data_IF_665443012662
#
_entry.id   IF_665443012662
#
_cell.length_a   1.000
_cell.length_b   1.000
_cell.length_c   1.000
_cell.angle_alpha   90.00
_cell.angle_beta   90.00
_cell.angle_gamma   90.00
#
_symmetry.space_group_name_H-M   'P 1'
#
loop_
_entity.id
_entity.type
_entity.pdbx_description
1 polymer ?
#
# COMPACT_ATOMS: atom_id res chain seq x y z
N UNK A 1 6.28 8.62 -24.79
CA UNK A 1 5.56 8.96 -23.54
C UNK A 1 6.08 9.15 -22.25
N UNK A 2 7.34 10.75 -22.12
CA UNK A 2 7.17 11.06 -20.91
C UNK A 2 6.45 11.52 -20.26
N UNK A 3 6.10 10.41 -18.66
CA UNK A 3 5.57 10.54 -17.63
C UNK A 3 5.91 11.75 -16.61
N UNK A 4 5.65 12.80 -16.40
CA UNK A 4 5.66 13.90 -15.53
C UNK A 4 5.27 13.30 -14.40
N UNK A 5 6.20 13.13 -13.52
CA UNK A 5 6.42 12.95 -12.26
C UNK A 5 5.41 14.05 -11.48
N UNK A 6 4.42 14.18 -11.16
CA UNK A 6 3.67 14.90 -10.06
C UNK A 6 3.81 14.62 -8.69
N UNK A 7 4.34 15.95 -7.57
CA UNK A 7 4.34 16.34 -6.89
C UNK A 7 3.76 17.18 -6.05
N UNK A 8 2.49 16.78 -5.26
CA UNK A 8 1.96 17.28 -4.63
C UNK A 8 2.55 17.27 -2.61
N UNK A 9 2.87 19.31 -2.65
CA UNK A 9 4.03 19.03 -1.01
C UNK A 9 2.33 19.61 -0.20
N UNK A 10 2.04 18.92 0.93
CA UNK A 10 0.98 19.28 1.73
C UNK A 10 1.49 20.06 3.01
N UNK A 11 2.29 20.01 3.13
CA UNK A 11 3.46 20.59 4.60
C UNK A 11 4.95 20.68 4.07
N UNK A 12 5.75 21.16 4.92
CA UNK A 12 7.27 21.12 5.01
C UNK A 12 7.68 19.67 5.40
N UNK A 13 7.42 18.88 5.91
CA UNK A 13 7.70 17.79 6.35
C UNK A 13 6.71 16.61 5.72
N UNK A 14 5.66 16.81 4.71
CA UNK A 14 5.15 15.76 4.30
C UNK A 14 4.48 16.37 2.21
N UNK A 15 5.26 15.34 1.64
CA UNK A 15 4.98 15.20 0.63
C UNK A 15 4.52 13.97 -0.23
N UNK A 16 3.54 14.46 -1.17
CA UNK A 16 3.21 12.68 -2.30
C UNK A 16 3.93 12.82 -3.67
N UNK A 17 4.46 12.05 -3.74
CA UNK A 17 4.61 11.77 -5.27
C UNK A 17 4.15 10.71 -5.84
N UNK A 18 3.55 10.83 -7.53
CA UNK A 18 3.16 10.00 -7.86
C UNK A 18 4.07 9.55 -9.02
N UNK A 19 4.46 7.93 -9.02
CA UNK A 19 5.16 7.59 -10.36
C UNK A 19 5.07 6.71 -10.94
N UNK A 20 5.27 5.83 -11.81
CA UNK A 20 5.43 4.48 -12.49
C UNK A 20 6.42 3.78 -12.54
N UNK A 21 6.15 2.96 -11.96
CA UNK A 21 7.59 1.58 -11.85
C UNK A 21 6.97 0.64 -11.26
N UNK A 22 8.41 -0.23 -11.20
CA UNK A 22 8.35 -1.51 -10.78
C UNK A 22 8.41 -1.09 -8.51
N UNK A 23 7.44 -1.50 -7.82
CA UNK A 23 7.25 -1.11 -6.43
C UNK A 23 8.37 -2.17 -5.81
N UNK A 24 8.65 -3.15 -6.45
CA UNK A 24 9.50 -4.34 -5.93
C UNK A 24 10.90 -3.42 -5.96
N UNK A 25 11.42 -2.47 -6.91
CA UNK A 25 13.00 -2.19 -6.88
C UNK A 25 12.58 -0.51 -6.13
N UNK A 26 11.69 0.08 -5.72
CA UNK A 26 11.30 1.33 -5.11
C UNK A 26 12.82 1.54 -3.92
N UNK A 27 13.40 2.51 -3.74
CA UNK A 27 13.63 2.74 -2.61
C UNK A 27 13.73 4.17 -2.48
N UNK A 28 13.85 5.18 -1.45
CA UNK A 28 14.18 6.28 -1.07
C UNK A 28 15.56 6.37 0.12
N UNK A 29 16.04 5.54 1.18
CA UNK A 29 16.83 5.24 1.75
C UNK A 29 17.24 3.84 2.79
N UNK A 30 16.48 2.93 1.83
CA UNK A 30 16.94 1.27 2.30
C UNK A 30 16.52 1.46 3.24
N UNK A 31 16.94 1.87 4.15
CA UNK A 31 16.84 2.03 6.08
C UNK A 31 15.48 2.05 6.72
N UNK A 32 14.79 2.96 6.32
CA UNK A 32 13.09 3.76 7.09
C UNK A 32 12.50 3.65 5.82
N UNK A 33 12.18 2.52 4.85
CA UNK A 33 11.60 2.46 3.86
C UNK A 33 10.87 0.97 3.79
N UNK A 34 9.28 1.59 3.41
CA UNK A 34 8.22 0.51 2.77
C UNK A 34 7.60 0.50 2.09
N UNK A 35 7.48 -0.88 1.50
CA UNK A 35 6.16 -0.90 0.51
C UNK A 35 5.48 -1.45 0.80
N UNK A 36 3.84 -1.47 0.31
CA UNK A 36 2.77 -2.16 0.02
C UNK A 36 2.52 -3.05 0.01
N UNK A 37 2.31 -4.47 0.34
CA UNK A 37 1.78 -5.57 -0.46
C UNK A 37 -0.20 -5.97 -0.42
N UNK A 38 -0.75 -5.84 -1.72
CA UNK A 38 -1.98 -6.06 -1.29
C UNK A 38 -2.15 -7.44 -1.42
N UNK A 39 -2.75 -7.87 -0.06
CA UNK A 39 -2.67 -9.13 -0.07
C UNK A 39 -4.40 -9.76 0.64
N UNK A 40 -4.47 -11.27 0.30
CA UNK A 40 -6.25 -11.72 1.03
C UNK A 40 -5.47 -11.75 2.63
N UNK A 41 -6.92 -12.24 3.18
CA UNK A 41 -6.85 -12.45 4.69
C UNK A 41 -5.83 -13.26 5.28
N UNK A 42 -5.50 -13.81 4.56
CA UNK A 42 -4.02 -15.14 4.94
C UNK A 42 -3.19 -15.01 4.66
N UNK A 43 -2.67 -13.67 3.92
CA UNK A 43 -1.92 -13.40 3.82
C UNK A 43 -0.76 -14.32 3.17
N UNK A 44 -1.21 -14.57 1.98
CA UNK A 44 -0.80 -15.60 1.34
C UNK A 44 -1.51 -15.05 -0.21
N UNK A 45 0.33 -15.19 -0.88
CA UNK A 45 0.13 -14.84 -2.57
C UNK A 45 -0.97 -14.21 -2.69
N UNK A 46 -1.50 -13.10 -3.10
CA UNK A 46 -2.05 -12.07 -3.90
C UNK A 46 -1.47 -12.13 -5.38
N UNK A 47 -2.49 -12.37 -6.34
CA UNK A 47 -2.17 -11.94 -7.69
C UNK A 47 -1.39 -10.57 -8.34
N UNK A 48 -0.93 -10.68 -9.48
CA UNK A 48 -0.30 -9.44 -9.99
C UNK A 48 0.88 -8.68 -8.93
N UNK A 49 0.74 -7.57 -8.67
CA UNK A 49 1.75 -6.73 -7.45
C UNK A 49 2.20 -7.64 -6.06
N UNK A 50 1.57 -8.19 -5.75
CA UNK A 50 2.04 -9.22 -4.36
C UNK A 50 3.09 -10.12 -5.31
N UNK A 51 2.38 -10.79 -5.88
CA UNK A 51 3.47 -11.95 -6.43
C UNK A 51 4.88 -11.50 -7.17
N UNK A 52 4.61 -10.29 -7.44
CA UNK A 52 6.12 -9.33 -7.74
C UNK A 52 6.97 -9.39 -6.96
N UNK A 53 6.53 -8.49 -5.78
CA UNK A 53 6.83 -7.90 -4.49
C UNK A 53 7.74 -9.77 -3.49
N UNK A 54 6.34 -10.82 -3.83
CA UNK A 54 6.99 -12.00 -3.17
C UNK A 54 8.25 -13.07 -3.89
N UNK A 55 8.56 -12.36 -4.98
CA UNK A 55 9.53 -12.84 -5.84
C UNK A 55 10.58 -12.22 -6.33
N UNK A 56 10.50 -11.04 -5.73
CA UNK A 56 11.59 -9.99 -5.60
C UNK A 56 12.45 -9.98 -3.78
N UNK A 57 11.18 -10.35 -3.38
CA UNK A 57 11.81 -10.68 -1.47
C UNK A 57 12.33 -11.86 -1.41
N UNK A 58 11.88 -12.89 -1.84
CA UNK A 58 12.25 -14.45 -1.94
C UNK A 58 11.48 -15.13 -0.73
N UNK A 59 11.68 -16.14 -0.64
CA UNK A 59 10.83 -17.15 0.15
C UNK A 59 10.51 -17.00 1.37
N UNK A 60 11.70 -16.09 2.22
CA UNK A 60 11.53 -15.91 3.16
C UNK A 60 10.36 -14.97 3.82
N UNK A 61 10.10 -14.35 3.25
CA UNK A 61 8.87 -13.25 3.38
C UNK A 61 7.48 -14.20 3.40
N UNK A 62 7.64 -15.46 2.50
CA UNK A 62 6.49 -15.97 3.03
C UNK A 62 6.10 -16.93 4.07
N UNK A 63 7.43 -17.37 4.46
CA UNK A 63 7.93 -17.91 6.04
C UNK A 63 7.28 -16.79 7.05
N UNK A 64 7.76 -15.56 7.02
CA UNK A 64 7.33 -14.34 7.88
C UNK A 64 5.87 -14.50 7.49
N UNK A 65 5.09 -13.99 6.76
CA UNK A 65 4.07 -14.24 7.03
C UNK A 65 3.12 -15.22 7.53
N UNK A 66 3.25 -16.45 7.34
CA UNK A 66 2.84 -17.62 8.10
C UNK A 66 3.26 -17.88 9.77
N UNK A 67 4.33 -16.89 10.09
CA UNK A 67 4.62 -16.67 11.70
C UNK A 67 3.67 -15.54 12.40
N UNK A 68 2.87 -15.01 11.65
CA UNK A 68 1.84 -13.52 11.83
C UNK A 68 0.50 -14.14 12.70
N UNK A 69 0.35 -13.88 13.88
CA UNK A 69 -0.66 -14.90 14.41
C UNK A 69 -2.15 -14.41 13.89
N UNK A 70 -2.62 -15.20 13.75
CA UNK A 70 -4.00 -14.92 13.43
C UNK A 70 -4.79 -14.04 14.09
N UNK A 71 -5.72 -13.33 13.65
CA UNK A 71 -6.51 -12.33 14.44
C UNK A 71 -7.91 -13.14 14.49
N UNK A 72 -8.33 -13.68 13.59
CA UNK A 72 -9.53 -14.44 13.76
C UNK A 72 -8.99 -16.39 12.96
N UNK A 73 -10.52 -17.21 13.05
CA UNK A 73 -9.73 -18.69 12.45
C UNK A 73 -9.65 -18.33 11.25
N UNK A 74 -8.32 -18.73 11.04
CA UNK A 74 -7.90 -18.83 9.59
C UNK A 74 -7.51 -17.45 8.91
N UNK A 75 -7.45 -16.16 9.70
CA UNK A 75 -7.87 -14.89 9.40
C UNK A 75 -6.42 -14.21 9.99
N UNK A 76 -4.94 -13.50 9.35
CA UNK A 76 -3.99 -13.34 9.37
C UNK A 76 -4.09 -11.80 9.60
N UNK A 77 -5.11 -11.45 8.52
CA UNK A 77 -5.06 -9.77 8.03
C UNK A 77 -6.54 -9.67 7.88
N UNK A 78 -7.62 -9.20 8.37
CA UNK A 78 -8.98 -8.48 8.13
C UNK A 78 -8.93 -7.45 6.54
N UNK A 79 -10.02 -7.55 6.00
CA UNK A 79 -9.97 -6.41 5.58
C UNK A 79 -10.48 -5.01 6.09
N UNK A 80 -9.28 -4.05 5.41
CA UNK A 80 -9.19 -3.15 5.96
C UNK A 80 -7.83 -3.07 7.06
N UNK A 81 -7.05 -3.99 7.43
CA UNK A 81 -6.34 -4.18 8.26
C UNK A 81 -4.84 -3.73 7.55
N UNK A 82 -3.84 -3.91 8.72
CA UNK A 82 -2.35 -4.03 8.20
C UNK A 82 -1.76 -4.91 8.85
N UNK A 83 -0.31 -5.60 8.54
CA UNK A 83 0.35 -6.35 9.32
C UNK A 83 1.69 -6.14 8.88
N UNK A 84 2.84 -6.04 9.74
CA UNK A 84 4.40 -5.71 9.07
C UNK A 84 5.43 -6.91 8.78
N UNK A 85 6.67 -6.97 7.84
CA UNK A 85 7.02 -7.81 8.10
C UNK A 85 8.64 -7.20 7.66
N UNK A 86 9.71 -7.78 7.96
CA UNK A 86 11.07 -7.14 6.78
C UNK A 86 11.21 -7.44 5.53
N UNK A 87 11.69 -6.76 5.14
CA UNK A 87 12.12 -6.59 3.60
C UNK A 87 12.50 -7.74 3.01
N UNK A 88 13.13 -8.38 3.37
CA UNK A 88 14.27 -9.79 3.00
C UNK A 88 15.16 -8.82 1.54
N UNK A 89 15.01 -9.13 0.78
CA UNK A 89 16.12 -9.14 -0.85
C UNK A 89 15.37 -8.10 -1.25
N UNK A 90 14.38 -7.62 -0.44
CA UNK A 90 13.75 -6.12 -1.27
C UNK A 90 14.78 -5.11 -0.72
N UNK A 91 15.26 -4.05 -1.82
CA UNK A 91 15.80 -2.74 -1.44
C UNK A 91 14.67 -1.75 -0.23
N UNK A 92 14.11 -2.40 0.54
CA UNK A 92 13.64 -1.56 2.13
C UNK A 92 13.53 -2.18 3.34
N UNK A 93 13.41 -1.70 4.30
CA UNK A 93 13.29 -2.03 5.63
C UNK A 93 12.06 -3.15 5.78
N UNK A 94 11.24 -2.81 5.41
CA UNK A 94 9.61 -3.35 5.62
C UNK A 94 8.92 -3.70 4.64
N UNK A 95 7.80 -4.59 4.85
CA UNK A 95 6.69 -4.80 4.45
C UNK A 95 5.35 -4.78 4.48
N UNK A 96 4.93 -3.93 4.14
CA UNK A 96 2.95 -3.40 4.92
C UNK A 96 2.31 -4.55 4.04
N UNK A 97 1.68 -5.47 4.79
CA UNK A 97 0.79 -6.45 4.09
C UNK A 97 -0.57 -5.77 4.46
N UNK A 98 -1.17 -5.10 3.12
CA UNK A 98 -2.72 -4.64 3.86
C UNK A 98 -3.77 -5.79 2.79
N UNK A 99 -4.75 -5.88 3.34
CA UNK A 99 -6.51 -6.52 2.52
C UNK A 99 -6.96 -4.86 2.03
N UNK A 100 -7.54 -5.21 1.41
CA UNK A 100 -8.44 -4.20 0.70
C UNK A 100 -9.76 -4.58 0.25
N UNK A 101 -10.98 -3.83 -0.11
CA UNK A 101 -12.10 -4.38 -0.12
C UNK A 101 -11.95 -5.29 -1.32
N UNK A 102 -13.09 -6.68 -1.66
CA UNK A 102 -13.76 -7.29 -2.30
C UNK A 102 -15.27 -6.50 -2.62
N UNK A 103 -15.07 -5.63 -4.01
CA UNK A 103 -16.31 -4.39 -4.41
C UNK A 103 -17.86 -4.82 -4.50
N UNK A 104 -17.84 -5.74 -5.14
CA UNK A 104 -18.96 -6.79 -5.14
C UNK A 104 -19.19 -7.48 -3.95
N UNK A 105 -18.61 -7.87 -2.98
CA UNK A 105 -19.06 -8.54 -1.72
C UNK A 105 -19.16 -8.00 -0.36
N UNK A 106 -17.96 -6.82 -0.21
CA UNK A 106 -18.36 -5.98 1.01
C UNK A 106 -19.05 -4.96 0.75
N UNK A 107 -20.05 -4.57 1.67
CA UNK A 107 -21.13 -3.72 2.24
C UNK A 107 -20.66 -2.19 1.91
N UNK A 108 -19.55 -1.85 2.60
CA UNK A 108 -18.86 -0.66 2.77
C UNK A 108 -16.93 -0.66 1.83
N UNK A 109 -17.39 -1.09 0.66
CA UNK A 109 -15.71 -1.34 -0.10
C UNK A 109 -14.72 0.36 0.46
N UNK A 110 -15.45 1.32 0.16
CA UNK A 110 -14.72 2.75 0.48
C UNK A 110 -14.33 2.56 1.57
N UNK A 111 -15.14 2.56 3.05
CA UNK A 111 -14.68 2.27 4.29
C UNK A 111 -13.39 1.20 5.02
N UNK A 112 -13.67 0.44 4.01
CA UNK A 112 -12.44 -0.71 3.76
C UNK A 112 -11.27 0.03 3.31
N UNK A 113 -11.50 0.62 2.30
CA UNK A 113 -10.03 0.88 1.16
C UNK A 113 -9.68 1.73 2.17
N UNK A 114 -10.42 3.24 2.80
CA UNK A 114 -10.09 3.84 3.81
C UNK A 114 -9.32 3.25 4.52
N UNK A 115 -9.48 2.56 5.11
CA UNK A 115 -9.21 1.56 6.55
C UNK A 115 -7.98 1.48 6.11
N UNK A 116 -7.64 0.17 4.79
CA UNK A 116 -6.38 -0.24 4.77
C UNK A 116 -4.94 1.10 4.76
N UNK A 117 -5.47 2.39 3.61
CA UNK A 117 -4.36 3.12 3.92
C UNK A 117 -3.80 3.42 5.28
N UNK A 118 -5.05 4.45 6.21
CA UNK A 118 -5.15 4.57 7.15
C UNK A 118 -3.94 3.42 8.23
N UNK A 119 -4.25 2.32 8.11
CA UNK A 119 -3.71 1.27 8.90
C UNK A 119 -2.34 0.90 8.75
N UNK A 120 -1.99 1.02 7.03
CA UNK A 120 -1.05 0.77 6.54
C UNK A 120 -0.22 2.50 7.29
N UNK A 121 -0.60 3.32 6.81
CA UNK A 121 -0.17 4.24 7.26
C UNK A 121 0.30 4.44 9.17
N UNK A 122 -0.33 4.24 9.42
CA UNK A 122 -0.63 3.80 11.29
C UNK A 122 0.75 2.88 11.72
N UNK A 123 1.15 1.83 11.16
CA UNK A 123 2.11 0.99 11.44
C UNK A 123 2.81 1.38 10.50
N UNK A 124 3.11 2.09 9.82
CA UNK A 124 4.59 2.54 9.39
C UNK A 124 5.14 3.53 10.50
N UNK A 125 4.12 4.37 11.18
CA UNK A 125 4.53 5.37 11.93
C UNK A 125 4.75 4.21 13.52
N UNK A 126 4.33 3.26 14.11
CA UNK A 126 4.96 2.40 14.99
C UNK A 126 6.29 1.71 14.53
N UNK A 127 6.63 1.26 13.66
CA UNK A 127 7.83 1.55 12.95
C UNK A 127 8.61 1.69 12.43
N UNK A 128 8.51 3.63 12.59
CA UNK A 128 9.78 4.82 12.57
C UNK A 128 9.96 4.35 10.80
N UNK A 129 8.79 4.00 10.24
CA UNK A 129 9.34 4.05 8.77
C UNK A 129 8.74 5.61 8.04
N UNK A 130 9.92 5.95 7.47
CA UNK A 130 9.64 7.53 6.94
C UNK A 130 9.17 8.04 5.71
N UNK A 131 9.40 6.71 4.50
CA UNK A 131 9.19 6.26 3.35
C UNK A 131 8.18 4.91 3.03
N UNK A 132 6.62 5.95 2.40
CA UNK A 132 6.01 4.36 2.35
C UNK A 132 5.79 4.35 0.46
N UNK A 133 5.61 3.49 -0.09
CA UNK A 133 5.34 3.26 -1.66
C UNK A 133 4.08 2.41 -1.53
N UNK A 134 2.84 2.86 -2.01
CA UNK A 134 1.49 1.86 -2.19
C UNK A 134 1.54 1.41 -3.75
N UNK A 135 1.38 0.68 -4.08
CA UNK A 135 0.75 0.49 -5.44
C UNK A 135 -0.93 0.84 -5.29
N UNK A 136 -1.70 0.48 -6.24
CA UNK A 136 -3.12 0.53 -6.34
C UNK A 136 -3.62 -0.31 -6.06
N UNK A 137 -4.00 -0.11 -4.44
CA UNK A 137 -4.59 -1.31 -3.45
C UNK A 137 -5.99 -1.81 -4.22
N UNK A 138 -6.55 -3.05 -4.77
CA UNK A 138 -7.45 -3.56 -4.90
C UNK A 138 -8.49 -2.98 -6.43
N UNK A 139 -7.22 -2.47 -6.95
CA UNK A 139 -7.40 -1.73 -8.65
C UNK A 139 -7.03 -3.26 -9.73
N UNK A 140 -7.18 -4.16 -9.82
CA UNK A 140 -7.23 -5.27 -10.40
C UNK A 140 -7.56 -5.14 -11.79
N UNK A 141 -7.33 -6.01 -12.69
CA UNK A 141 -7.79 -5.72 -14.20
C UNK A 141 -9.12 -5.55 -14.48
N UNK A 142 -10.38 -5.19 -13.89
CA UNK A 142 -11.75 -5.01 -14.10
C UNK A 142 -12.91 -3.96 -13.73
N UNK A 143 -13.03 -2.66 -14.19
CA UNK A 143 -14.36 -2.41 -14.37
C UNK A 143 -14.24 -0.82 -12.81
N UNK A 144 -13.17 -1.03 -11.92
CA UNK A 144 -13.42 -0.78 -10.35
C UNK A 144 -12.44 0.59 -10.61
N UNK A 145 -11.51 0.69 -11.93
CA UNK A 145 -10.01 1.71 -11.60
C UNK A 145 -10.60 2.79 -11.27
N UNK A 146 -11.79 3.35 -12.13
CA UNK A 146 -12.35 4.68 -11.99
C UNK A 146 -12.68 5.32 -10.56
N UNK A 147 -13.29 4.40 -9.25
CA UNK A 147 -13.75 4.49 -7.72
C UNK A 147 -12.22 4.51 -7.16
N UNK A 148 -11.74 3.64 -7.01
CA UNK A 148 -10.57 3.57 -6.52
C UNK A 148 -9.45 4.30 -6.77
N UNK A 149 -9.75 4.96 -8.00
CA UNK A 149 -8.31 5.58 -8.35
C UNK A 149 -9.05 7.10 -7.66
N UNK A 150 -10.13 7.45 -8.07
CA UNK A 150 -10.90 8.51 -7.52
C UNK A 150 -10.96 9.02 -5.81
N UNK A 151 -11.47 7.81 -5.09
CA UNK A 151 -10.84 7.63 -3.86
C UNK A 151 -9.33 7.89 -3.70
N UNK A 152 -8.48 7.32 -4.33
CA UNK A 152 -7.18 7.82 -4.44
C UNK A 152 -6.62 9.17 -4.58
N UNK A 153 -7.52 9.51 -5.47
CA UNK A 153 -6.95 10.78 -6.27
C UNK A 153 -7.75 11.64 -6.07
N UNK A 154 -8.61 12.31 -5.10
CA UNK A 154 -9.19 13.66 -4.21
C UNK A 154 -8.34 14.97 -5.12
N UNK A 155 -7.66 15.30 -5.96
CA UNK A 155 -6.87 15.88 -6.76
C UNK A 155 -6.94 14.67 -8.62
N UNK A 156 -7.95 16.16 -8.84
CA UNK A 156 -8.43 15.14 -10.42
C UNK A 156 -7.47 14.67 -11.75
N UNK A 157 -7.76 13.82 -11.53
CA UNK A 157 -7.92 13.46 -13.57
C UNK A 157 -6.97 11.84 -14.08
N UNK A 158 -7.52 11.46 -14.80
CA UNK A 158 -7.61 10.17 -16.00
C UNK A 158 -7.67 8.85 -15.56
N UNK A 159 -7.94 8.22 -16.89
CA UNK A 159 -8.17 6.72 -17.17
C UNK A 159 -6.89 6.01 -17.50
N UNK A 160 -6.69 4.94 -17.04
CA UNK A 160 -5.98 3.63 -17.07
C UNK A 160 -4.45 4.26 -16.82
N UNK A 161 -4.21 3.14 -16.01
CA UNK A 161 -2.65 3.12 -14.94
C UNK A 161 -2.38 3.14 -13.92
N UNK A 162 -1.20 2.37 -13.40
CA UNK A 162 -0.98 2.34 -12.10
C UNK A 162 -0.45 3.85 -11.16
N UNK A 163 -1.08 4.45 -10.15
CA UNK A 163 -0.17 4.74 -9.65
C UNK A 163 0.68 4.70 -8.48
N UNK A 164 1.71 4.98 -8.64
CA UNK A 164 2.31 4.93 -7.24
C UNK A 164 2.50 6.11 -6.46
N UNK A 165 2.11 5.80 -5.34
CA UNK A 165 1.98 6.89 -4.41
C UNK A 165 3.07 6.53 -3.31
N UNK A 166 3.93 7.09 -3.67
CA UNK A 166 5.25 7.94 -2.50
C UNK A 166 4.92 8.76 -1.73
N UNK A 167 4.73 8.68 -0.21
CA UNK A 167 4.26 9.62 0.33
C UNK A 167 5.73 9.30 1.92
N UNK A 168 6.40 10.65 1.67
CA UNK A 168 7.05 11.01 2.47
C UNK A 168 5.84 11.53 3.82
N UNK A 169 6.11 9.88 4.67
CA UNK A 169 5.20 10.54 5.70
C UNK A 169 6.06 10.74 7.24
N UNK A 170 6.54 11.93 7.21
CA UNK A 170 7.59 12.20 8.45
C UNK A 170 6.82 12.86 9.37
N UNK A 171 5.41 13.30 9.44
CA UNK A 171 4.61 13.63 10.55
C UNK A 171 2.97 13.32 10.38
N UNK A 172 2.22 12.29 10.74
CA UNK A 172 0.98 11.91 10.44
C UNK A 172 -0.24 12.89 11.41
N UNK A 173 0.14 13.99 10.05
CA UNK A 173 -1.31 15.04 10.30
C UNK A 173 -2.87 13.89 9.67
N UNK A 174 -3.37 13.55 10.64
CA UNK A 174 -4.43 12.60 10.15
C UNK A 174 -5.78 13.36 9.64
N UNK A 175 -5.67 14.24 9.59
CA UNK A 175 -6.29 15.53 8.69
C UNK A 175 -6.28 15.51 7.26
N UNK A 176 -4.73 14.79 6.71
CA UNK A 176 -4.36 15.03 5.54
C UNK A 176 -5.45 13.79 4.99
N UNK A 177 -5.54 12.59 5.28
CA UNK A 177 -6.17 10.98 4.72
C UNK A 177 -7.38 11.54 4.36
N UNK A 178 -8.41 12.78 4.80
CA UNK A 178 -9.75 12.64 5.00
C UNK A 178 -9.82 13.62 4.15
N UNK A 179 -8.52 14.72 3.54
CA UNK A 179 -9.05 15.43 2.82
C UNK A 179 -8.85 14.85 1.19
N UNK A 180 -7.88 13.91 1.17
CA UNK A 180 -7.38 12.76 0.56
C UNK A 180 -8.09 11.50 -1.00
N UNK A 181 -9.12 11.38 0.63
CA UNK A 181 -10.23 10.49 0.39
C UNK A 181 -11.14 10.61 -0.11
#
# INVERSE_FOLDING_TARGET
MTFKVQTLSFSTKTSLKISKGDISRWCVDRSSDAIVSPTNEILLLGGFTAAAIHEAAGPDLQKACYQIPEAQPRVRCPPGEARITPGFKLPVSHVIHTVGPVFNFHCNPEDILRSAYKNCLSVGKANNIQYIAFPAISCGVSQIMTHAIKLQTNCGFLESFWVELSAKVTTYDMDLIETAL
#
